data_IF_758939730681
#
_entry.id   IF_758939730681
#
_cell.length_a   1.000
_cell.length_b   1.000
_cell.length_c   1.000
_cell.angle_alpha   90.00
_cell.angle_beta   90.00
_cell.angle_gamma   90.00
#
_symmetry.space_group_name_H-M   'P 1'
#
loop_
_entity.id
_entity.type
_entity.pdbx_description
1 polymer ?
#
# COMPACT_ATOMS: atom_id res chain seq x y z
N UNK A 1 -19.74 -27.44 19.69
CA UNK A 1 -21.23 -26.54 19.13
C UNK A 1 -20.88 -24.96 18.85
N UNK A 2 -19.43 -24.33 19.82
CA UNK A 2 -19.37 -23.03 19.64
C UNK A 2 -18.03 -23.13 18.82
N UNK A 3 -17.31 -24.06 18.57
CA UNK A 3 -16.32 -24.11 17.63
C UNK A 3 -16.57 -24.00 16.01
N UNK A 4 -18.21 -23.74 15.65
CA UNK A 4 -18.39 -24.15 14.45
C UNK A 4 -18.45 -22.63 13.83
N UNK A 5 -19.05 -21.58 15.05
CA UNK A 5 -19.13 -20.10 14.37
C UNK A 5 -17.60 -19.81 14.45
N UNK A 6 -16.52 -19.79 14.27
CA UNK A 6 -15.25 -19.60 14.31
C UNK A 6 -14.64 -20.04 13.00
N UNK A 7 -15.19 -20.53 12.51
CA UNK A 7 -15.03 -21.41 11.23
C UNK A 7 -14.90 -20.04 9.87
N UNK A 8 -14.26 -20.10 8.78
CA UNK A 8 -14.39 -19.20 7.66
C UNK A 8 -15.23 -19.29 7.30
N UNK A 9 -16.69 -19.97 7.05
CA UNK A 9 -17.86 -19.90 6.43
C UNK A 9 -18.42 -18.55 7.50
N UNK A 10 -18.15 -18.35 8.99
CA UNK A 10 -18.45 -17.85 9.37
C UNK A 10 -18.62 -16.35 8.82
N UNK A 11 -17.26 -16.03 9.02
CA UNK A 11 -16.86 -14.64 8.04
C UNK A 11 -17.22 -14.69 6.73
N UNK A 12 -17.84 -15.62 5.96
CA UNK A 12 -17.87 -15.15 4.73
C UNK A 12 -19.94 -14.75 4.70
N UNK A 13 -20.03 -15.54 5.31
CA UNK A 13 -21.63 -15.05 6.13
C UNK A 13 -21.95 -13.64 5.89
N UNK A 14 -21.19 -13.34 7.36
CA UNK A 14 -20.97 -11.79 7.80
C UNK A 14 -20.56 -10.85 6.75
N UNK A 15 -19.77 -11.26 5.57
CA UNK A 15 -19.19 -10.10 4.69
C UNK A 15 -20.27 -10.37 4.05
N UNK A 16 -20.81 -10.99 3.37
CA UNK A 16 -22.41 -10.90 2.74
C UNK A 16 -23.36 -10.36 3.30
N UNK A 17 -23.76 -10.20 4.45
CA UNK A 17 -24.84 -9.36 4.69
C UNK A 17 -24.50 -7.99 4.61
N UNK A 18 -23.05 -7.68 5.40
CA UNK A 18 -22.75 -6.39 5.44
C UNK A 18 -22.25 -5.85 3.68
N UNK A 19 -22.18 -6.32 2.73
CA UNK A 19 -21.93 -6.50 1.61
C UNK A 19 -23.74 -5.45 1.59
N UNK A 20 -25.00 -6.82 1.16
CA UNK A 20 -26.02 -6.74 1.06
C UNK A 20 -26.62 -5.42 2.28
N UNK A 21 -26.13 -5.11 3.29
CA UNK A 21 -26.23 -4.16 4.10
C UNK A 21 -26.28 -2.49 3.43
N UNK A 22 -25.36 -2.29 3.32
CA UNK A 22 -24.35 -1.46 1.56
C UNK A 22 -25.20 -1.19 0.78
N UNK A 23 -25.68 -2.35 0.15
CA UNK A 23 -26.20 -2.27 -1.25
C UNK A 23 -27.98 -1.41 -1.22
N UNK A 24 -28.09 -1.78 0.40
CA UNK A 24 -29.87 -1.55 0.84
C UNK A 24 -29.80 -0.14 1.45
N UNK A 25 -28.36 0.38 1.74
CA UNK A 25 -28.00 1.82 2.36
C UNK A 25 -28.26 1.59 3.64
N UNK A 26 -27.95 0.45 4.48
CA UNK A 26 -28.41 -0.06 5.70
C UNK A 26 -26.82 0.75 6.79
N UNK A 27 -26.23 1.89 6.26
CA UNK A 27 -24.98 2.15 6.35
C UNK A 27 -25.05 2.17 8.14
N UNK A 28 -25.53 2.98 8.74
CA UNK A 28 -25.95 2.95 10.40
C UNK A 28 -25.29 1.66 11.43
N UNK A 29 -26.46 0.38 10.76
CA UNK A 29 -26.70 -0.61 11.30
C UNK A 29 -24.99 -1.47 10.72
N UNK A 30 -24.71 -1.75 9.88
CA UNK A 30 -23.74 -2.18 9.75
C UNK A 30 -22.36 -1.40 10.20
N UNK A 31 -22.15 0.17 10.37
CA UNK A 31 -21.81 0.13 10.98
C UNK A 31 -20.99 0.30 12.49
N UNK A 32 -22.93 -0.19 13.15
CA UNK A 32 -22.51 -0.29 14.44
C UNK A 32 -22.36 -1.93 14.85
N UNK A 33 -22.93 -2.53 14.24
CA UNK A 33 -22.11 -3.80 14.34
C UNK A 33 -20.78 -3.89 13.92
N UNK A 34 -19.89 -3.28 13.16
CA UNK A 34 -18.39 -3.32 12.45
C UNK A 34 -17.64 -2.92 13.54
N UNK A 35 -17.83 -1.76 14.27
CA UNK A 35 -17.36 -1.09 15.33
C UNK A 35 -17.06 -2.11 16.89
N UNK A 36 -18.10 -2.79 16.68
CA UNK A 36 -18.31 -4.11 18.27
C UNK A 36 -17.08 -5.19 17.94
N UNK A 37 -16.30 -5.44 16.88
CA UNK A 37 -15.62 -5.90 16.27
C UNK A 37 -14.84 -6.33 16.63
N UNK A 38 -13.36 -7.18 16.86
CA UNK A 38 -12.17 -7.13 17.40
C UNK A 38 -11.15 -6.70 16.32
N UNK A 39 -9.86 -6.62 16.45
CA UNK A 39 -9.05 -6.01 14.83
C UNK A 39 -8.85 -7.37 14.29
N UNK A 40 -8.41 -8.80 14.78
CA UNK A 40 -8.34 -9.29 13.99
C UNK A 40 -9.79 -10.65 13.08
N UNK A 41 -11.34 -9.62 13.81
CA UNK A 41 -12.25 -10.30 13.03
C UNK A 41 -12.63 -9.05 11.78
N UNK A 42 -11.98 -7.64 11.45
CA UNK A 42 -11.89 -7.18 10.67
C UNK A 42 -11.23 -7.21 9.39
N UNK A 43 -9.68 -7.41 10.07
CA UNK A 43 -9.09 -8.35 9.00
C UNK A 43 -9.41 -9.61 8.32
N UNK A 44 -10.21 -10.13 8.87
CA UNK A 44 -10.78 -11.39 8.22
C UNK A 44 -11.98 -10.81 7.32
N UNK A 45 -12.81 -9.83 7.56
CA UNK A 45 -13.64 -9.25 6.84
C UNK A 45 -13.04 -8.97 5.22
N UNK A 46 -11.87 -8.14 5.90
CA UNK A 46 -11.33 -7.59 4.64
C UNK A 46 -10.55 -9.03 3.47
N UNK A 47 -9.85 -9.93 4.08
CA UNK A 47 -9.89 -10.68 3.39
C UNK A 47 -10.99 -11.61 2.56
N UNK A 48 -12.17 -11.77 3.33
CA UNK A 48 -12.81 -12.16 3.31
C UNK A 48 -13.51 -11.39 1.46
N UNK A 49 -13.99 -10.30 1.39
CA UNK A 49 -14.37 -9.39 0.97
C UNK A 49 -13.29 -9.49 -0.36
N UNK A 50 -12.14 -9.41 -0.21
CA UNK A 50 -10.68 -9.56 -1.38
C UNK A 50 -11.33 -11.34 -2.34
N UNK A 51 -11.14 -11.92 -1.48
CA UNK A 51 -11.43 -12.90 -2.10
C UNK A 51 -12.74 -13.37 -2.94
N UNK A 52 -14.02 -12.72 -2.53
CA UNK A 52 -15.33 -12.28 -3.09
C UNK A 52 -15.48 -11.34 -3.90
N UNK A 53 -13.98 -10.54 -4.50
CA UNK A 53 -14.04 -9.53 -5.25
C UNK A 53 -15.29 -8.55 -5.03
N UNK A 54 -15.55 -8.12 -3.62
CA UNK A 54 -16.40 -7.36 -3.20
C UNK A 54 -15.62 -6.28 -3.01
N UNK A 55 -15.10 -5.18 -3.71
CA UNK A 55 -14.62 -4.55 -3.49
C UNK A 55 -14.83 -2.90 -2.76
N UNK A 56 -16.24 -2.70 -2.92
CA UNK A 56 -16.96 -1.81 -2.59
C UNK A 56 -17.15 -1.86 -1.26
N UNK A 57 -17.06 -3.27 -0.62
CA UNK A 57 -17.20 -3.86 0.69
C UNK A 57 -15.55 -3.66 1.40
N UNK A 58 -14.86 -4.07 0.99
CA UNK A 58 -13.74 -3.99 1.14
C UNK A 58 -13.48 -2.23 1.68
N UNK A 59 -13.10 -1.92 1.02
CA UNK A 59 -13.04 -0.26 0.67
C UNK A 59 -13.96 0.55 1.85
N UNK A 60 -15.35 -0.03 1.83
CA UNK A 60 -16.14 0.74 3.64
C UNK A 60 -15.57 -0.05 4.58
N UNK A 61 -15.09 -1.37 4.88
CA UNK A 61 -14.44 -1.81 5.57
C UNK A 61 -12.93 -1.39 6.12
N UNK A 62 -12.12 -0.65 5.34
CA UNK A 62 -11.26 -0.16 5.70
C UNK A 62 -11.25 1.02 5.83
N UNK A 63 -11.97 1.61 5.41
CA UNK A 63 -12.30 3.49 5.54
C UNK A 63 -12.98 3.29 6.89
N UNK A 64 -13.24 2.13 7.45
CA UNK A 64 -14.07 2.40 9.00
C UNK A 64 -13.31 1.67 9.81
N UNK A 65 -11.70 1.39 9.67
CA UNK A 65 -10.65 1.33 10.50
C UNK A 65 -10.69 -0.41 10.53
N UNK A 66 -10.82 -0.93 9.60
CA UNK A 66 -10.08 -2.87 9.52
C UNK A 66 -8.74 -2.47 9.49
N UNK A 67 -8.06 -2.93 9.47
CA UNK A 67 -6.55 -3.23 9.08
C UNK A 67 -6.21 -3.86 7.86
N UNK A 68 -5.61 -3.31 7.18
CA UNK A 68 -5.03 -3.74 5.40
C UNK A 68 -3.58 -4.47 5.75
N UNK A 69 -3.49 -5.86 6.13
CA UNK A 69 -2.25 -6.41 5.89
C UNK A 69 -1.28 -6.34 4.69
N UNK A 70 -0.09 -5.46 4.62
CA UNK A 70 0.29 -5.47 3.32
C UNK A 70 0.52 -7.10 2.71
N UNK A 71 0.97 -8.19 2.97
CA UNK A 71 0.27 -9.42 2.99
C UNK A 71 -0.42 -9.57 2.04
N UNK A 72 -2.21 -9.51 2.66
CA UNK A 72 -2.89 -9.29 1.72
C UNK A 72 -2.99 -8.74 0.92
N UNK A 73 -2.67 -7.68 0.81
CA UNK A 73 -2.68 -6.64 -0.22
C UNK A 73 -1.51 -7.10 -1.32
N UNK A 74 -0.48 -7.51 -1.38
CA UNK A 74 0.28 -8.07 -2.59
C UNK A 74 -0.19 -9.27 -2.97
N UNK A 75 -1.17 -10.44 -2.34
CA UNK A 75 -1.28 -11.14 -2.25
C UNK A 75 -2.75 -10.80 -3.80
N UNK A 76 -3.43 -10.26 -2.98
CA UNK A 76 -4.55 -9.33 -3.97
C UNK A 76 -4.13 -8.53 -5.24
N UNK A 77 -2.92 -7.73 -5.36
CA UNK A 77 -2.66 -6.89 -6.70
C UNK A 77 -1.35 -7.88 -7.41
N UNK A 78 -1.20 -9.23 -7.08
CA UNK A 78 -0.29 -10.26 -7.44
C UNK A 78 -1.10 -11.31 -8.37
N UNK A 79 -2.44 -11.21 -7.73
CA UNK A 79 -3.46 -12.18 -9.01
C UNK A 79 -3.70 -11.27 -10.64
N UNK A 80 -3.65 -11.47 -11.62
CA UNK A 80 -3.26 -11.36 -13.07
C UNK A 80 -4.77 -10.54 -13.58
N UNK A 81 -5.59 -11.32 -12.52
CA UNK A 81 -7.15 -10.92 -13.21
C UNK A 81 -7.76 -10.04 -12.41
N UNK A 82 -7.75 -10.22 -11.13
CA UNK A 82 -7.94 -9.03 -10.03
C UNK A 82 -7.07 -8.04 -9.88
N UNK A 83 -5.25 -7.85 -10.19
CA UNK A 83 -5.07 -6.73 -10.08
C UNK A 83 -5.53 -5.56 -10.39
N UNK A 84 -6.01 -5.18 -11.78
CA UNK A 84 -6.52 -4.07 -12.05
C UNK A 84 -7.89 -3.39 -11.23
N UNK A 85 -8.23 -4.38 -10.79
CA UNK A 85 -9.24 -3.91 -9.78
C UNK A 85 -8.88 -3.44 -8.08
N UNK A 86 -7.94 -3.66 -8.08
CA UNK A 86 -7.15 -4.24 -6.72
C UNK A 86 -5.93 -3.40 -6.28
N UNK A 87 -5.34 -2.54 -7.54
CA UNK A 87 -4.01 -2.09 -7.58
C UNK A 87 -4.74 -0.69 -6.27
N UNK A 88 -5.00 0.04 -6.56
CA UNK A 88 -5.76 1.03 -5.28
C UNK A 88 -6.29 0.28 -3.93
N UNK A 89 -5.84 -0.47 -3.40
CA UNK A 89 -5.89 -0.72 -2.17
C UNK A 89 -4.44 -0.81 -1.64
N UNK A 90 -3.27 -0.59 -2.65
CA UNK A 90 -2.43 -0.23 -1.56
C UNK A 90 -2.45 1.29 -1.22
N UNK A 91 -3.22 2.57 -1.81
CA UNK A 91 -3.47 3.80 -1.22
C UNK A 91 -4.04 3.40 0.73
N UNK A 92 -4.59 2.37 1.00
CA UNK A 92 -4.69 2.92 1.89
C UNK A 92 -3.62 2.08 3.40
N UNK A 93 -2.60 1.90 2.36
CA UNK A 93 -1.08 1.43 2.95
C UNK A 93 -0.76 2.21 4.00
N UNK A 94 0.08 1.74 4.91
CA UNK A 94 0.78 2.95 5.73
C UNK A 94 1.77 3.31 4.59
N UNK A 95 2.74 4.47 4.34
CA UNK A 95 3.66 4.74 3.94
C UNK A 95 4.83 3.20 3.70
N UNK A 96 5.05 3.12 5.18
CA UNK A 96 6.33 1.96 5.00
C UNK A 96 5.72 0.94 4.44
N UNK A 97 4.07 0.26 4.45
CA UNK A 97 3.73 -0.89 3.92
C UNK A 97 4.31 -0.96 2.39
N UNK A 98 3.69 0.11 2.15
CA UNK A 98 3.33 1.00 0.81
C UNK A 98 5.08 0.31 0.08
N UNK A 99 6.41 1.01 0.67
CA UNK A 99 7.88 0.84 0.32
C UNK A 99 7.76 -1.17 0.24
N UNK A 100 7.31 -1.72 1.41
CA UNK A 100 7.33 -3.02 1.26
C UNK A 100 6.99 -3.62 -0.43
N UNK A 101 5.73 -2.98 -0.69
CA UNK A 101 4.73 -3.32 -1.74
C UNK A 101 5.47 -3.34 -3.16
N UNK A 102 6.59 -1.74 -2.90
CA UNK A 102 7.21 -1.68 -4.11
C UNK A 102 8.58 -2.53 -3.98
N UNK A 103 8.97 -3.04 -3.17
CA UNK A 103 10.29 -4.23 -2.94
C UNK A 103 9.80 -5.70 -4.07
N UNK A 104 8.23 -6.13 -2.98
CA UNK A 104 8.22 -6.58 -3.99
C UNK A 104 8.00 -6.94 -5.28
N UNK A 105 7.15 -5.72 -6.20
CA UNK A 105 6.93 -5.06 -8.01
C UNK A 105 7.83 -5.03 -8.42
N UNK A 106 9.32 -4.46 -7.52
CA UNK A 106 10.69 -4.69 -8.34
C UNK A 106 11.09 -6.15 -8.43
N UNK A 107 10.91 -6.97 -7.68
CA UNK A 107 11.25 -8.30 -7.68
C UNK A 107 10.56 -9.01 -8.60
N UNK A 108 9.27 -8.92 -8.49
CA UNK A 108 8.70 -9.67 -9.60
C UNK A 108 8.43 -8.92 -11.07
N UNK A 109 9.22 -7.65 -11.17
CA UNK A 109 8.99 -6.90 -12.64
C UNK A 109 8.28 -6.70 -12.71
N UNK A 110 7.12 -6.21 -11.60
CA UNK A 110 5.54 -5.63 -11.74
C UNK A 110 5.54 -3.98 -12.25
N UNK A 111 5.90 -3.85 -13.51
CA UNK A 111 5.45 -2.69 -13.83
C UNK A 111 3.84 -1.63 -13.53
N UNK A 112 3.14 -2.53 -13.38
CA UNK A 112 1.54 -1.91 -13.49
C UNK A 112 1.78 -1.32 -12.31
N UNK A 113 2.16 -2.23 -10.95
CA UNK A 113 1.87 -1.88 -9.79
C UNK A 113 2.74 -0.70 -9.03
N UNK A 114 3.84 -1.18 -9.61
CA UNK A 114 4.96 0.34 -9.41
C UNK A 114 4.55 1.42 -10.42
N UNK A 115 3.77 1.51 -11.67
CA UNK A 115 3.24 2.58 -12.13
C UNK A 115 2.41 3.47 -10.89
N UNK A 116 1.47 2.36 -10.29
CA UNK A 116 0.44 2.70 -9.83
C UNK A 116 0.59 3.28 -8.70
N UNK A 117 1.57 2.57 -7.83
CA UNK A 117 1.78 3.34 -6.39
C UNK A 117 2.59 4.51 -6.41
N UNK A 118 3.12 5.06 -7.03
CA UNK A 118 4.69 5.45 -7.34
C UNK A 118 3.96 6.93 -8.26
N UNK A 119 3.11 6.83 -9.15
CA UNK A 119 1.99 7.81 -9.63
C UNK A 119 1.12 7.98 -8.69
N UNK A 120 0.41 7.16 -7.83
CA UNK A 120 -0.82 7.18 -7.47
C UNK A 120 -0.69 7.56 -5.95
N UNK A 121 0.65 7.54 -5.10
CA UNK A 121 0.85 7.59 -3.38
C UNK A 121 1.34 8.31 -3.16
N UNK A 122 1.42 9.22 -1.80
CA UNK A 122 2.61 10.20 -1.29
C UNK A 122 3.36 9.84 -0.66
N UNK A 123 4.72 9.86 -0.82
CA UNK A 123 6.12 9.52 0.25
C UNK A 123 6.40 10.92 0.85
N UNK A 124 5.72 11.32 1.94
CA UNK A 124 6.68 12.28 3.11
C UNK A 124 7.60 11.88 3.69
N UNK A 125 8.18 10.71 4.25
CA UNK A 125 9.47 10.40 5.36
C UNK A 125 10.31 10.37 4.23
N UNK A 126 11.26 10.59 4.47
CA UNK A 126 12.67 10.73 3.42
C UNK A 126 13.12 9.22 4.00
N UNK A 127 12.98 8.62 4.48
CA UNK A 127 13.51 6.99 5.21
C UNK A 127 12.50 6.21 3.74
N UNK A 128 11.50 6.37 3.64
CA UNK A 128 11.11 5.63 2.71
C UNK A 128 11.68 6.21 0.94
N UNK A 129 12.08 7.06 0.90
CA UNK A 129 12.34 7.83 -0.17
C UNK A 129 14.46 6.97 -0.27
N UNK A 130 15.04 6.81 0.76
CA UNK A 130 16.08 6.25 0.49
C UNK A 130 16.00 4.49 0.72
N UNK A 131 14.68 4.18 0.99
CA UNK A 131 14.93 2.57 1.02
C UNK A 131 14.07 2.30 -0.14
N UNK A 132 13.41 3.37 -1.00
CA UNK A 132 12.44 3.33 -2.68
C UNK A 132 13.81 2.90 -3.68
N UNK A 133 15.31 4.44 -3.09
CA UNK A 133 15.85 4.82 -4.11
C UNK A 133 16.98 3.63 -3.78
N UNK A 134 17.14 3.13 -2.64
CA UNK A 134 18.31 1.51 -2.30
C UNK A 134 17.85 0.35 -3.37
N UNK A 135 16.29 -0.06 -2.98
CA UNK A 135 15.61 -1.03 -4.10
C UNK A 135 15.70 -0.73 -5.68
N UNK A 136 15.80 0.11 -6.13
CA UNK A 136 16.09 0.20 -7.55
C UNK A 136 17.19 0.48 -7.56
N UNK A 137 18.31 1.09 -7.17
CA UNK A 137 19.78 0.53 -7.04
C UNK A 137 19.71 -0.85 -7.42
N UNK A 138 19.04 -2.20 -6.65
CA UNK A 138 19.46 -3.46 -6.60
C UNK A 138 18.38 -4.17 -7.72
N UNK A 139 17.52 -3.27 -8.45
CA UNK A 139 16.46 -3.81 -9.40
C UNK A 139 17.04 -3.97 -10.54
N UNK A 140 16.69 -4.78 -11.62
CA UNK A 140 17.08 -5.40 -13.13
C UNK A 140 16.47 -3.83 -14.12
N UNK A 141 18.32 -3.72 -14.26
CA UNK A 141 18.07 -2.33 -15.09
C UNK A 141 17.03 -1.94 -16.35
N UNK A 142 16.46 -2.99 -16.82
CA UNK A 142 15.50 -3.12 -18.11
C UNK A 142 14.01 -2.71 -17.28
N UNK A 143 13.53 -2.87 -16.07
CA UNK A 143 12.49 -2.46 -15.32
C UNK A 143 13.34 -0.66 -14.39
N UNK A 144 14.21 -0.61 -14.06
CA UNK A 144 14.83 0.75 -13.62
C UNK A 144 14.46 1.74 -14.91
N UNK A 145 14.89 1.74 -15.88
CA UNK A 145 15.32 2.38 -17.57
C UNK A 145 13.72 2.63 -17.52
N UNK A 146 13.07 1.24 -17.78
CA UNK A 146 11.24 1.43 -18.19
C UNK A 146 10.74 2.49 -17.00
N UNK A 147 11.10 2.23 -16.03
CA UNK A 147 9.85 3.23 -14.53
C UNK A 147 10.60 4.70 -14.97
N UNK A 148 11.70 4.95 -15.20
CA UNK A 148 12.38 6.48 -15.55
C UNK A 148 11.73 7.18 -16.39
N UNK A 149 11.54 5.77 -17.69
CA UNK A 149 10.79 6.76 -19.06
C UNK A 149 9.23 7.17 -18.73
N UNK A 150 8.64 6.02 -18.20
CA UNK A 150 7.26 5.85 -17.80
C UNK A 150 6.85 6.68 -16.95
N UNK A 151 7.08 6.83 -15.35
CA UNK A 151 6.74 7.95 -13.87
C UNK A 151 5.91 8.78 -15.15
N UNK A 152 4.50 8.91 -14.75
CA UNK A 152 4.08 10.19 -15.12
C UNK A 152 4.43 10.86 -13.83
N UNK A 153 4.15 11.22 -12.78
CA UNK A 153 4.34 12.39 -11.65
C UNK A 153 5.73 12.56 -11.87
N UNK A 154 6.16 13.68 -12.09
CA UNK A 154 7.29 14.28 -12.48
C UNK A 154 8.24 14.66 -10.98
N UNK A 155 7.54 14.99 -10.21
CA UNK A 155 8.14 15.06 -8.32
C UNK A 155 8.17 13.53 -7.81
N UNK A 156 8.19 12.79 -8.49
CA UNK A 156 7.96 11.42 -7.96
C UNK A 156 9.23 10.65 -8.75
N UNK A 157 9.12 10.96 -9.77
CA UNK A 157 10.09 10.71 -10.82
C UNK A 157 11.65 11.60 -10.73
N UNK A 158 11.29 12.64 -10.27
CA UNK A 158 13.00 13.54 -9.36
C UNK A 158 13.60 13.21 -8.55
N UNK A 159 12.77 12.55 -7.83
CA UNK A 159 13.06 11.92 -6.25
C UNK A 159 13.45 10.53 -6.72
N UNK A 160 13.12 9.69 -7.24
CA UNK A 160 13.42 8.79 -7.46
C UNK A 160 14.83 8.23 -8.36
N UNK A 161 15.25 9.23 -8.98
CA UNK A 161 16.02 9.03 -10.32
C UNK A 161 17.10 10.68 -10.10
N UNK A 162 17.08 10.98 -8.92
CA UNK A 162 17.95 12.40 -8.77
C UNK A 162 18.94 12.46 -9.87
N UNK A 163 19.28 13.51 -10.64
CA UNK A 163 20.15 13.86 -11.62
C UNK A 163 21.71 14.30 -10.78
N UNK A 164 22.92 13.82 -11.00
CA UNK A 164 23.98 13.98 -10.41
C UNK A 164 24.38 15.23 -9.30
N UNK A 165 23.62 16.30 -10.40
CA UNK A 165 23.35 17.52 -9.31
C UNK A 165 22.88 17.54 -8.15
N UNK A 166 21.84 16.81 -8.00
CA UNK A 166 21.20 16.77 -6.85
C UNK A 166 21.36 15.91 -5.74
N UNK A 167 22.55 14.97 -6.18
CA UNK A 167 22.52 14.42 -5.19
C UNK A 167 24.13 15.29 -4.37
N UNK A 168 24.83 16.05 -5.05
CA UNK A 168 25.63 16.34 -4.83
C UNK A 168 25.35 17.39 -3.74
N UNK A 169 24.17 18.36 -3.97
CA UNK A 169 23.63 19.52 -3.61
C UNK A 169 23.06 18.87 -1.76
N UNK A 170 22.80 17.41 -1.82
CA UNK A 170 22.29 17.35 -0.94
C UNK A 170 23.75 16.91 -0.13
N UNK A 171 24.86 16.11 -0.49
CA UNK A 171 26.17 15.70 0.28
C UNK A 171 26.76 16.93 1.16
N UNK A 172 26.49 18.50 0.42
CA UNK A 172 26.54 19.65 0.68
C UNK A 172 26.42 20.31 1.56
N UNK A 173 24.90 20.23 1.83
CA UNK A 173 24.21 20.50 3.15
C UNK A 173 24.70 19.52 4.27
N UNK A 174 24.73 17.99 4.58
CA UNK A 174 25.29 17.52 5.29
C UNK A 174 26.80 17.58 6.08
N UNK A 175 27.79 18.00 5.65
CA UNK A 175 28.68 18.43 5.59
C UNK A 175 28.52 20.31 6.56
N UNK A 176 28.12 20.71 5.76
CA UNK A 176 28.34 22.25 6.71
C UNK A 176 27.31 22.11 7.49
N UNK A 177 26.36 21.23 7.74
CA UNK A 177 25.68 20.88 9.12
C UNK A 177 26.48 20.44 10.25
N UNK A 178 27.56 19.31 9.59
CA UNK A 178 28.38 18.89 11.03
C UNK A 178 29.84 19.73 10.91
N UNK A 179 30.47 20.68 9.99
CA UNK A 179 31.09 21.72 10.52
C UNK A 179 30.60 22.78 10.83
N UNK A 180 29.73 23.36 11.20
CA UNK A 180 29.05 24.11 12.33
C UNK A 180 28.83 23.93 13.66
N UNK A 181 28.62 22.63 14.17
CA UNK A 181 28.97 21.82 15.58
C UNK A 181 30.48 22.02 15.48
N UNK A 182 31.07 21.77 14.84
CA UNK A 182 32.35 21.58 15.33
C UNK A 182 33.17 23.57 15.46
N UNK A 183 33.06 23.94 14.79
CA UNK A 183 33.48 25.60 15.74
C UNK A 183 32.48 26.04 16.83
N UNK A 184 31.80 25.38 17.58
CA UNK A 184 30.93 26.05 18.63
C UNK A 184 31.62 24.97 20.08
N UNK A 185 32.91 24.57 19.98
CA UNK A 185 33.54 23.41 20.96
C UNK A 185 34.98 24.27 21.72
#
# INVERSE_FOLDING_TARGET
MLELFHSDQFHAGVSTLLDLALQRGYLVMARQFFERRSEDEKCQYVAVAAEGDEIVLMRWLIENGAPLCVHATITLVSDHVNKAKYVEATWWLSESDRVIVIRDALQNNDRKLLMWVLDNTVFKDKNSWKDIRSALKMADNVIVHWLSDNLSNDDTRSWCFPSLQDEASAGTQFTRAANANADRR
#
